data_IF_610279304785
#
_entry.id   IF_610279304785
#
_cell.length_a   1.000
_cell.length_b   1.000
_cell.length_c   1.000
_cell.angle_alpha   90.00
_cell.angle_beta   90.00
_cell.angle_gamma   90.00
#
_symmetry.space_group_name_H-M   'P 1'
#
loop_
_entity.id
_entity.type
_entity.pdbx_description
1 polymer ?
#
# COMPACT_ATOMS: atom_id res chain seq x y z
N UNK A 1 -4.83 -13.92 13.25
CA UNK A 1 -4.21 -13.82 12.21
C UNK A 1 -4.48 -13.75 11.06
N UNK A 2 -5.55 -14.90 10.26
CA UNK A 2 -6.46 -14.51 9.36
C UNK A 2 -7.47 -13.88 9.30
N UNK A 3 -8.38 -13.55 10.74
CA UNK A 3 -8.89 -12.13 10.85
C UNK A 3 -8.56 -10.99 10.64
N UNK A 4 -7.50 -10.81 10.92
CA UNK A 4 -6.81 -9.61 11.00
C UNK A 4 -5.95 -8.96 9.39
N UNK A 5 -5.96 -10.64 8.50
CA UNK A 5 -5.24 -10.04 7.13
C UNK A 5 -6.41 -9.79 6.48
N UNK A 6 -7.90 -9.93 6.54
CA UNK A 6 -9.15 -10.09 5.62
C UNK A 6 -9.73 -8.79 6.02
N UNK A 7 -9.59 -8.35 6.82
CA UNK A 7 -9.58 -6.77 7.65
C UNK A 7 -9.27 -5.34 6.71
N UNK A 8 -7.46 -6.29 6.69
CA UNK A 8 -6.32 -5.37 5.81
C UNK A 8 -6.69 -5.75 4.50
N UNK A 9 -6.87 -6.44 3.79
CA UNK A 9 -7.27 -7.42 2.24
C UNK A 9 -8.86 -6.23 2.39
N UNK A 10 -10.00 -6.29 2.60
CA UNK A 10 -10.83 -5.44 2.55
C UNK A 10 -10.70 -3.65 2.98
N UNK A 11 -10.19 -3.49 3.56
CA UNK A 11 -9.65 -1.95 3.76
C UNK A 11 -9.26 -1.67 2.47
N UNK A 12 -8.17 -2.61 1.74
CA UNK A 12 -7.32 -2.43 0.30
C UNK A 12 -7.91 -2.15 -0.71
N UNK A 13 -8.67 -3.29 -0.82
CA UNK A 13 -9.90 -3.05 -2.04
C UNK A 13 -11.03 -2.34 -1.77
N UNK A 14 -11.43 -1.55 -0.91
CA UNK A 14 -12.13 -0.62 -0.51
C UNK A 14 -11.80 0.95 -0.68
N UNK A 15 -10.47 1.16 -0.24
CA UNK A 15 -9.77 2.34 -0.15
C UNK A 15 -9.32 2.26 -1.93
N UNK A 16 -8.81 1.25 -2.71
CA UNK A 16 -9.12 1.26 -3.93
C UNK A 16 -10.02 1.92 -4.92
N UNK A 17 -10.97 0.92 -4.67
CA UNK A 17 -12.39 1.80 -5.18
C UNK A 17 -12.71 3.20 -4.85
N UNK A 18 -12.33 3.67 -3.43
CA UNK A 18 -13.03 4.85 -2.74
C UNK A 18 -11.81 6.08 -4.06
N UNK A 19 -10.99 5.74 -3.30
CA UNK A 19 -9.87 6.71 -4.31
C UNK A 19 -9.63 6.91 -5.66
N UNK A 20 -10.15 5.79 -6.37
CA UNK A 20 -10.40 5.55 -7.85
C UNK A 20 -11.70 6.50 -7.92
N UNK A 21 -12.65 6.34 -7.12
CA UNK A 21 -14.07 7.04 -7.59
C UNK A 21 -13.64 8.81 -6.99
N UNK A 22 -13.15 8.75 -6.36
CA UNK A 22 -12.66 10.18 -6.20
C UNK A 22 -11.56 11.05 -6.90
N UNK A 23 -11.05 10.31 -8.23
CA UNK A 23 -10.50 10.79 -9.05
C UNK A 23 -10.81 12.16 -10.12
N UNK A 24 -12.16 11.95 -9.84
CA UNK A 24 -12.66 13.20 -10.50
C UNK A 24 -13.45 14.48 -9.46
N UNK A 25 -12.49 14.44 -8.16
CA UNK A 25 -12.61 15.48 -7.42
C UNK A 25 -11.35 15.61 -6.30
N UNK A 26 -10.29 16.73 -7.62
CA UNK A 26 -9.46 17.15 -6.75
C UNK A 26 -9.36 17.57 -5.01
N UNK A 27 -8.57 16.40 -4.66
CA UNK A 27 -8.67 17.23 -3.17
C UNK A 27 -9.27 16.25 -2.65
N UNK A 28 -10.27 15.25 -2.95
CA UNK A 28 -10.96 14.80 -1.98
C UNK A 28 -10.39 12.54 -1.86
N UNK A 29 -9.48 12.50 -3.22
CA UNK A 29 -8.46 11.73 -3.34
C UNK A 29 -6.89 11.63 -2.47
N UNK A 30 -6.77 13.14 -1.91
CA UNK A 30 -5.92 13.06 -0.90
C UNK A 30 -6.38 13.52 0.21
N UNK A 31 -7.20 13.56 0.77
CA UNK A 31 -8.73 13.49 1.70
C UNK A 31 -8.49 11.66 2.07
N UNK A 32 -9.04 11.02 1.25
CA UNK A 32 -9.19 9.57 1.39
C UNK A 32 -7.98 9.02 1.77
N UNK A 33 -7.04 9.21 0.89
CA UNK A 33 -5.20 8.26 1.35
C UNK A 33 -4.61 9.04 2.39
N UNK A 34 -5.13 10.22 3.05
CA UNK A 34 -5.24 10.50 4.53
C UNK A 34 -5.49 9.58 5.69
N UNK A 35 -6.95 9.46 5.30
CA UNK A 35 -8.06 9.13 5.91
C UNK A 35 -7.69 7.14 5.90
N UNK A 36 -7.09 6.51 4.77
CA UNK A 36 -6.78 5.66 4.86
C UNK A 36 -5.41 5.25 5.62
N UNK A 37 -4.63 5.93 5.73
CA UNK A 37 -3.32 5.78 6.73
C UNK A 37 -4.05 5.51 8.08
N UNK A 38 -4.79 6.38 8.48
CA UNK A 38 -5.01 6.54 9.96
C UNK A 38 -5.91 5.19 10.17
N UNK A 39 -7.09 4.81 9.38
CA UNK A 39 -7.82 3.61 9.33
C UNK A 39 -6.84 3.03 9.19
N UNK A 40 -5.85 2.48 8.70
CA UNK A 40 -4.42 1.09 8.49
C UNK A 40 -3.84 1.35 10.20
N UNK A 41 -3.45 2.60 10.76
CA UNK A 41 -3.03 2.73 11.94
C UNK A 41 -3.73 2.35 13.29
N UNK A 42 -4.96 2.57 12.92
CA UNK A 42 -6.31 2.49 14.10
C UNK A 42 -6.07 0.59 13.97
N UNK A 43 -6.28 -0.06 12.50
CA UNK A 43 -5.99 -1.58 12.24
C UNK A 43 -5.41 -1.66 13.04
N UNK A 44 -3.77 -1.53 13.13
CA UNK A 44 -2.31 -1.85 13.51
C UNK A 44 -2.72 -1.70 15.34
N UNK A 45 -3.48 -0.86 15.88
CA UNK A 45 -3.67 -0.45 17.34
C UNK A 45 -3.99 -1.64 17.75
N UNK A 46 -5.83 -1.57 17.08
CA UNK A 46 -6.44 -2.89 17.45
C UNK A 46 -5.75 -4.30 17.29
N UNK A 47 -4.83 -4.89 16.18
CA UNK A 47 -3.98 -6.09 16.05
C UNK A 47 -2.99 -6.36 17.42
N UNK A 48 -2.12 -4.68 17.82
CA UNK A 48 -1.06 -4.71 19.24
C UNK A 48 -2.02 -5.32 19.87
N UNK A 49 -3.12 -5.20 20.21
CA UNK A 49 -3.73 -6.09 21.32
C UNK A 49 -4.00 -7.59 22.02
N UNK A 50 -3.98 -8.11 20.77
CA UNK A 50 -4.51 -9.29 20.18
C UNK A 50 -3.08 -10.18 19.89
N UNK A 51 -2.01 -9.55 19.11
CA UNK A 51 -1.50 -10.14 18.14
C UNK A 51 -0.08 -9.84 18.81
N UNK A 52 1.13 -11.00 19.25
CA UNK A 52 2.56 -10.97 19.30
C UNK A 52 3.15 -10.22 17.53
N UNK A 53 4.38 -9.24 18.40
CA UNK A 53 4.85 -8.55 17.28
C UNK A 53 5.18 -9.38 15.83
N UNK A 54 5.69 -10.90 16.23
CA UNK A 54 6.28 -11.63 15.21
C UNK A 54 5.20 -11.77 13.77
N UNK A 55 3.72 -12.14 14.54
CA UNK A 55 2.79 -12.23 13.91
C UNK A 55 1.94 -11.26 13.37
N UNK A 56 2.32 -9.67 13.95
CA UNK A 56 1.71 -8.67 13.64
C UNK A 56 2.71 -8.22 12.23
N UNK A 57 3.81 -7.95 12.33
CA UNK A 57 4.76 -8.34 11.40
C UNK A 57 4.22 -8.96 9.49
N UNK A 58 3.89 -10.36 10.08
CA UNK A 58 3.78 -11.22 9.27
C UNK A 58 2.65 -10.74 8.31
N UNK A 59 1.27 -10.47 9.43
CA UNK A 59 0.36 -9.47 9.12
C UNK A 59 0.40 -8.35 7.54
N UNK A 60 0.79 -7.94 8.04
CA UNK A 60 1.64 -6.63 7.24
C UNK A 60 2.45 -7.19 5.66
N UNK A 61 3.35 -8.40 6.26
CA UNK A 61 4.03 -8.85 4.97
C UNK A 61 2.96 -9.44 4.14
N UNK A 62 2.38 -9.88 4.57
CA UNK A 62 1.16 -10.83 3.25
C UNK A 62 0.31 -9.95 2.74
N UNK A 63 -0.09 -8.61 3.83
CA UNK A 63 -0.65 -7.63 3.60
C UNK A 63 -0.08 -7.01 2.12
N UNK A 64 0.97 -6.66 2.17
CA UNK A 64 1.94 -6.26 1.19
C UNK A 64 2.99 -6.92 0.50
N UNK A 65 2.34 -8.42 0.18
CA UNK A 65 3.04 -9.67 -0.51
C UNK A 65 3.17 -9.40 -2.08
N UNK A 66 1.37 -9.16 -2.72
CA UNK A 66 1.30 -8.28 -3.97
C UNK A 66 1.88 -7.53 -4.70
N UNK A 67 2.25 -6.53 -4.22
CA UNK A 67 3.10 -5.57 -3.81
C UNK A 67 4.92 -5.91 -4.27
N UNK A 68 5.38 -6.95 -3.42
CA UNK A 68 6.32 -7.21 -3.11
C UNK A 68 6.39 -8.55 -4.68
N UNK A 69 5.50 -8.81 -4.94
CA UNK A 69 5.63 -10.07 -6.05
C UNK A 69 5.57 -9.07 -7.29
N UNK A 70 4.90 -8.43 -7.80
CA UNK A 70 4.31 -7.32 -8.66
C UNK A 70 5.66 -6.62 -9.28
N UNK A 71 6.36 -6.01 -8.11
CA UNK A 71 7.60 -5.43 -8.19
C UNK A 71 8.84 -5.92 -8.73
N UNK A 72 9.29 -6.86 -8.16
CA UNK A 72 10.24 -8.20 -8.60
C UNK A 72 9.95 -8.94 -9.92
N UNK A 73 8.74 -8.69 -10.33
CA UNK A 73 8.26 -9.20 -11.46
C UNK A 73 8.67 -8.61 -12.51
N UNK A 74 8.73 -7.24 -12.15
CA UNK A 74 8.32 -6.11 -13.50
C UNK A 74 10.24 -5.79 -13.58
N UNK A 75 11.01 -6.17 -12.06
CA UNK A 75 12.30 -5.96 -12.65
C UNK A 75 13.41 -6.95 -12.85
N UNK A 76 12.77 -8.43 -12.75
CA UNK A 76 13.15 -9.18 -13.38
C UNK A 76 12.25 -9.61 -14.79
N UNK A 77 11.37 -8.86 -15.12
CA UNK A 77 11.36 -9.54 -16.70
C UNK A 77 12.07 -8.88 -17.69
N UNK A 78 12.32 -9.80 -19.03
CA UNK A 78 13.14 -9.38 -19.89
C UNK A 78 12.79 -8.19 -20.50
N UNK A 79 13.04 -7.85 -21.25
CA UNK A 79 12.97 -6.37 -22.03
C UNK A 79 12.06 -6.64 -23.21
N UNK A 80 12.37 -7.92 -23.70
CA UNK A 80 11.81 -8.57 -24.75
C UNK A 80 9.62 -8.52 -24.23
N UNK A 81 9.40 -8.32 -23.40
CA UNK A 81 8.27 -8.75 -22.74
C UNK A 81 7.52 -7.42 -22.00
N UNK A 82 7.79 -6.16 -23.26
CA UNK A 82 7.22 -4.52 -22.40
C UNK A 82 5.66 -4.59 -22.15
N UNK A 83 5.26 -5.08 -22.41
CA UNK A 83 3.83 -5.48 -22.83
C UNK A 83 3.25 -5.85 -21.14
N UNK A 84 3.81 -7.17 -20.86
CA UNK A 84 3.52 -7.40 -20.23
C UNK A 84 4.24 -6.85 -18.89
N UNK A 85 5.43 -6.33 -18.52
CA UNK A 85 5.47 -4.89 -17.85
C UNK A 85 4.89 -4.43 -17.51
N UNK A 86 4.28 -3.66 -18.65
CA UNK A 86 2.99 -2.33 -18.27
C UNK A 86 1.48 -3.54 -18.03
N UNK A 87 1.37 -4.44 -18.32
CA UNK A 87 0.41 -4.95 -17.16
C UNK A 87 0.83 -5.20 -16.09
N UNK A 88 1.89 -5.41 -15.69
CA UNK A 88 2.35 -5.99 -14.38
C UNK A 88 2.87 -4.37 -13.20
N UNK A 89 2.93 -3.39 -14.14
CA UNK A 89 2.96 -1.41 -13.93
C UNK A 89 1.91 -1.58 -13.07
N UNK A 90 0.72 -1.81 -14.17
CA UNK A 90 -0.65 -1.20 -14.24
C UNK A 90 -1.31 -1.95 -12.65
N UNK A 91 -1.37 -3.27 -12.86
CA UNK A 91 -1.46 -4.08 -11.36
C UNK A 91 -0.92 -3.51 -10.02
N UNK A 92 0.24 -3.29 -9.96
CA UNK A 92 1.18 -2.91 -8.99
C UNK A 92 0.28 -1.06 -8.61
N UNK A 93 -0.20 -0.20 -9.64
CA UNK A 93 -0.34 1.08 -9.59
C UNK A 93 -2.32 0.67 -8.93
N UNK A 94 -2.63 -0.53 -9.11
CA UNK A 94 -3.97 -0.52 -8.81
C UNK A 94 -3.61 -0.89 -7.59
N UNK A 95 -2.75 -1.87 -6.69
CA UNK A 95 -2.57 -1.88 -5.64
C UNK A 95 -2.58 -0.77 -4.71
N UNK A 96 -1.37 -0.17 -5.01
CA UNK A 96 -1.13 1.01 -4.48
C UNK A 96 -2.12 2.27 -4.71
N UNK A 97 -2.87 2.02 -5.58
CA UNK A 97 -3.62 3.18 -5.67
C UNK A 97 -4.10 4.27 -4.27
N UNK A 98 -4.41 3.35 -3.18
CA UNK A 98 -4.58 4.31 -2.17
C UNK A 98 -4.17 5.29 -1.62
N UNK A 99 -2.50 5.10 -2.00
CA UNK A 99 -1.49 5.90 -1.92
C UNK A 99 -0.82 7.31 -2.55
N UNK A 100 -1.33 6.87 -4.25
CA UNK A 100 -1.36 7.92 -5.07
C UNK A 100 -1.07 8.92 -4.98
N UNK A 101 -2.79 9.58 -4.59
CA UNK A 101 -2.51 10.69 -4.26
C UNK A 101 -1.69 11.48 -3.10
N UNK A 102 -0.98 11.10 -2.37
CA UNK A 102 -0.58 11.50 -1.39
C UNK A 102 1.25 11.33 -2.39
N UNK A 103 1.71 10.40 -2.95
CA UNK A 103 2.64 10.68 -3.77
C UNK A 103 2.57 11.47 -4.80
N UNK A 104 1.60 12.26 -5.53
CA UNK A 104 1.79 13.10 -6.78
C UNK A 104 2.02 14.89 -5.58
N UNK A 105 1.90 15.03 -4.42
CA UNK A 105 2.48 15.87 -3.67
C UNK A 105 3.95 15.87 -3.74
N UNK A 106 4.88 15.14 -4.20
CA UNK A 106 6.30 14.80 -4.13
C UNK A 106 6.52 15.28 -6.01
N UNK A 107 7.84 15.99 -5.90
CA UNK A 107 8.53 16.74 -7.09
C UNK A 107 8.70 15.39 -7.46
N UNK A 108 8.72 15.34 -8.56
CA UNK A 108 9.11 13.81 -9.22
C UNK A 108 9.12 14.18 -10.44
N UNK A 109 10.22 14.02 -11.32
CA UNK A 109 10.45 14.67 -12.75
C UNK A 109 11.10 13.34 -13.35
N UNK A 110 11.07 12.70 -12.73
CA UNK A 110 12.10 11.56 -13.40
C UNK A 110 11.02 10.11 -13.36
N UNK A 111 11.03 9.40 -14.35
CA UNK A 111 10.68 7.51 -14.52
C UNK A 111 11.45 6.90 -13.29
N UNK A 112 12.73 6.85 -13.47
CA UNK A 112 13.11 6.03 -12.25
C UNK A 112 13.11 6.55 -10.89
N UNK A 113 12.22 8.15 -10.19
CA UNK A 113 12.08 7.81 -9.15
C UNK A 113 10.96 7.57 -8.90
N UNK A 114 9.71 7.71 -9.86
CA UNK A 114 8.36 6.58 -10.20
C UNK A 114 8.96 5.44 -10.02
N UNK A 115 9.79 4.62 -10.58
CA UNK A 115 10.01 3.16 -9.88
C UNK A 115 10.60 2.77 -8.71
N UNK A 116 11.68 3.46 -7.94
CA UNK A 116 11.79 3.55 -6.89
C UNK A 116 10.97 3.92 -6.20
N UNK A 117 9.76 5.08 -6.06
CA UNK A 117 8.54 5.28 -4.99
C UNK A 117 7.81 4.09 -4.84
N UNK A 118 7.55 3.52 -6.12
CA UNK A 118 6.48 2.44 -5.60
C UNK A 118 7.27 1.26 -5.46
N UNK A 119 8.64 0.58 -4.87
CA UNK A 119 9.03 0.62 -4.54
C UNK A 119 9.55 -0.02 -3.19
N UNK A 120 9.39 1.84 -2.90
CA UNK A 120 9.67 1.85 -1.30
C UNK A 120 8.62 1.95 -0.57
N UNK A 121 7.27 2.14 -0.97
CA UNK A 121 5.47 2.30 -0.62
C UNK A 121 5.35 1.14 0.16
N UNK A 122 5.66 -0.26 0.11
CA UNK A 122 4.89 -1.52 0.63
C UNK A 122 6.42 -1.25 1.91
N UNK A 123 7.28 -1.13 1.66
CA UNK A 123 8.38 -1.12 2.50
C UNK A 123 7.57 0.51 4.14
N UNK A 124 7.49 1.20 3.02
CA UNK A 124 6.47 2.26 3.99
C UNK A 124 5.11 1.86 4.86
N UNK A 125 4.69 1.33 4.19
CA UNK A 125 3.38 0.85 4.83
C UNK A 125 3.57 -0.41 6.02
N UNK A 126 4.21 -1.52 5.70
CA UNK A 126 4.81 -2.45 6.41
C UNK A 126 5.35 -1.70 7.50
N UNK A 127 6.12 -0.72 7.07
CA UNK A 127 6.49 0.24 8.70
C UNK A 127 5.34 0.85 9.45
N UNK A 128 4.56 1.33 8.87
CA UNK A 128 3.61 2.30 9.27
C UNK A 128 2.27 1.16 10.25
N UNK A 129 2.19 -0.20 9.41
CA UNK A 129 1.60 -0.90 10.18
C UNK A 129 2.20 -1.53 11.03
N UNK A 130 3.47 -2.03 11.45
CA UNK A 130 4.27 -2.78 12.41
C UNK A 130 5.06 -1.54 13.60
N UNK A 131 4.47 -0.45 13.52
CA UNK A 131 5.27 0.98 14.61
C UNK A 131 4.21 0.15 16.02
N UNK A 132 5.09 0.12 16.99
CA UNK A 132 4.12 -0.03 18.37
C UNK A 132 3.54 0.92 18.11
N UNK A 133 2.24 0.61 18.45
CA UNK A 133 1.26 1.75 19.05
C UNK A 133 0.94 1.14 21.05
N UNK A 134 2.04 2.74 21.08
CA UNK A 134 1.77 2.93 22.34
C UNK A 134 0.02 2.79 22.89
N UNK A 135 -0.13 1.83 24.18
CA UNK A 135 -1.54 2.05 24.90
C UNK A 135 -1.31 3.53 25.38
N UNK A 136 -1.96 4.07 24.80
CA UNK A 136 -2.41 5.36 25.00
C UNK A 136 -3.60 4.92 26.17
N UNK A 137 -3.06 5.04 27.45
CA UNK A 137 -3.68 4.31 28.58
C UNK A 137 -4.48 5.34 28.90
#
# INVERSE_FOLDING_TARGET
MYSALSRLYFLQLTAVIAVALSMNYPGLDIFLACMYLVVIGWESRSVCSTLNGIKKWRVGFYWQMPSFLLISMAFFLPTDYMDQVNYIMFTLQLWQTPMLPLLSLLPLNSVAGLKFLYAVLPFFLLCWYSLPANKIR
#
